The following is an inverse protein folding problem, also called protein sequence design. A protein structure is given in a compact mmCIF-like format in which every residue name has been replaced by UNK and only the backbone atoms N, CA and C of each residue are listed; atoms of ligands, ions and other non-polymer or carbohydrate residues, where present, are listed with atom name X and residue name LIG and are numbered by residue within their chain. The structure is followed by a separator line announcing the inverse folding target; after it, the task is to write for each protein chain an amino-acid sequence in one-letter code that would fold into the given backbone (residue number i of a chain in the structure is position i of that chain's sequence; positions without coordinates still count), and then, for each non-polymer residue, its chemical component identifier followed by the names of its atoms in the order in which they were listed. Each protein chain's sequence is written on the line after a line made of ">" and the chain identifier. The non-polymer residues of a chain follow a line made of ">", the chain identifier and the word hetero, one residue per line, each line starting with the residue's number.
data_IF_103828521763
#
_entry.id   IF_103828521763
#
_cell.length_a   1.000
_cell.length_b   1.000
_cell.length_c   1.000
_cell.angle_alpha   90.00
_cell.angle_beta   90.00
_cell.angle_gamma   90.00
#
_symmetry.space_group_name_H-M   'P 1'
#
loop_
_entity.id
_entity.type
_entity.pdbx_description
1 polymer ?
#
# COMPACT_ATOMS: atom_id res chain seq x y z
N UNK A 1 -8.57 11.37 12.05
CA UNK A 1 -7.75 10.88 10.73
C UNK A 1 -9.24 9.73 10.03
N UNK A 2 -9.33 9.77 8.86
CA UNK A 2 -9.88 9.10 8.34
C UNK A 2 -10.29 7.72 9.08
N UNK A 3 -11.80 7.70 8.63
CA UNK A 3 -12.51 6.11 8.86
C UNK A 3 -12.97 5.26 7.85
N UNK A 4 -12.17 4.34 7.69
CA UNK A 4 -12.62 3.84 6.50
C UNK A 4 -13.39 2.19 6.50
N UNK A 5 -13.48 1.93 5.08
CA UNK A 5 -14.16 0.64 5.51
C UNK A 5 -12.91 -0.24 4.24
N UNK A 6 -12.51 -1.21 4.31
CA UNK A 6 -11.97 -2.82 3.77
C UNK A 6 -13.15 -3.28 2.78
N UNK A 7 -12.49 -2.94 1.32
CA UNK A 7 -13.59 -3.42 0.37
C UNK A 7 -13.37 -4.98 -0.58
N UNK A 8 -11.99 -4.48 -0.81
CA UNK A 8 -11.16 -5.71 -1.53
C UNK A 8 -10.01 -6.06 -0.98
N UNK A 9 -9.51 -7.01 -0.57
CA UNK A 9 -8.01 -7.52 -0.65
C UNK A 9 -7.28 -7.39 -2.02
N UNK A 10 -6.45 -6.78 -2.41
CA UNK A 10 -5.56 -6.65 -3.25
C UNK A 10 -4.68 -7.57 -3.42
N UNK A 11 -3.34 -8.18 -2.53
CA UNK A 11 -2.51 -8.84 -2.69
C UNK A 11 -1.93 -9.28 -1.10
N UNK A 12 -1.25 -10.78 -1.13
CA UNK A 12 -0.46 -10.94 -0.04
C UNK A 12 0.82 -11.36 -0.37
N UNK A 13 1.49 -10.59 -0.38
CA UNK A 13 2.94 -10.65 -0.54
C UNK A 13 3.85 -11.23 0.68
N UNK A 14 4.68 -12.16 0.26
CA UNK A 14 6.19 -12.21 0.75
C UNK A 14 7.36 -11.62 1.26
N UNK A 15 7.02 -10.34 1.84
CA UNK A 15 8.21 -9.39 1.91
C UNK A 15 9.80 -10.07 1.59
N UNK A 16 10.16 -10.99 2.18
CA UNK A 16 11.53 -11.35 1.31
C UNK A 16 11.59 -12.11 0.12
N UNK A 17 10.21 -11.92 -0.73
CA UNK A 17 10.12 -12.21 -1.97
C UNK A 17 11.70 -11.76 -3.34
N UNK A 18 12.41 -11.85 -4.00
CA UNK A 18 13.08 -11.39 -4.43
C UNK A 18 12.37 -9.80 -5.14
N UNK A 19 11.23 -10.00 -5.75
CA UNK A 19 10.63 -9.25 -6.80
C UNK A 19 10.45 -7.78 -6.30
N UNK A 20 10.03 -7.96 -4.80
CA UNK A 20 9.76 -6.52 -4.20
C UNK A 20 11.02 -5.45 -3.49
N UNK A 21 11.82 -6.47 -3.73
CA UNK A 21 13.25 -5.28 -3.38
C UNK A 21 13.40 -4.87 -1.96
N UNK A 22 12.49 -5.44 -1.36
CA UNK A 22 12.65 -4.96 0.17
C UNK A 22 14.07 -5.02 0.60
N UNK A 23 14.72 -4.29 1.55
CA UNK A 23 15.69 -4.35 2.65
C UNK A 23 15.46 -5.72 3.21
N UNK A 24 17.10 -6.13 3.62
CA UNK A 24 16.57 -7.38 4.56
C UNK A 24 16.34 -7.14 5.95
N UNK A 25 15.49 -7.98 6.82
CA UNK A 25 14.49 -7.56 7.74
C UNK A 25 15.05 -9.08 8.78
N UNK A 26 14.95 -8.49 10.29
CA UNK A 26 15.09 -9.89 11.14
C UNK A 26 14.30 -10.53 11.60
N UNK A 27 13.12 -10.50 10.50
CA UNK A 27 11.73 -11.48 11.14
C UNK A 27 10.99 -11.62 9.37
N UNK A 28 10.83 -12.96 8.92
CA UNK A 28 9.63 -12.90 7.97
C UNK A 28 8.34 -12.34 8.24
N UNK A 29 7.50 -11.83 6.96
CA UNK A 29 6.40 -11.45 7.24
C UNK A 29 6.01 -11.36 6.09
N UNK A 30 4.44 -11.60 5.96
CA UNK A 30 3.75 -11.43 4.75
C UNK A 30 3.20 -10.03 4.77
N UNK A 31 3.06 -9.65 3.72
CA UNK A 31 2.28 -8.01 3.80
C UNK A 31 0.79 -7.83 2.57
N UNK A 32 -0.42 -8.02 3.52
CA UNK A 32 -1.76 -7.83 3.03
C UNK A 32 -1.97 -6.35 2.57
N UNK A 33 -2.05 -6.30 1.42
CA UNK A 33 -2.78 -5.08 0.76
C UNK A 33 -4.54 -5.17 0.62
N UNK A 34 -5.01 -3.74 1.38
CA UNK A 34 -6.27 -3.96 1.24
C UNK A 34 -6.95 -2.43 0.95
N UNK A 35 -7.53 -2.27 -0.66
CA UNK A 35 -8.44 -1.22 -1.30
C UNK A 35 -9.22 -0.97 0.49
N UNK A 36 -9.66 0.43 0.02
CA UNK A 36 -10.31 0.76 1.63
C UNK A 36 -11.44 1.72 0.41
N UNK A 37 -12.35 2.36 1.15
CA UNK A 37 -13.21 3.70 1.05
C UNK A 37 -13.10 4.42 2.01
N UNK A 38 -12.89 5.67 1.99
CA UNK A 38 -13.07 6.62 3.16
C UNK A 38 -14.83 6.79 3.33
N UNK A 39 -15.19 6.42 4.74
CA UNK A 39 -16.77 6.07 5.04
C UNK A 39 -16.79 7.46 5.81
N UNK A 40 -15.66 8.14 5.65
CA UNK A 40 -15.81 9.94 7.44
C UNK A 40 -14.38 10.31 8.11
N UNK A 41 -14.54 11.17 8.25
CA UNK A 41 -13.23 12.06 9.54
C UNK A 41 -12.79 12.56 8.56
N UNK A 42 -11.30 12.86 8.77
CA UNK A 42 -10.48 13.94 8.47
C UNK A 42 -9.48 14.02 8.47
N UNK A 43 -8.36 14.25 7.72
CA UNK A 43 -6.98 13.92 7.96
C UNK A 43 -6.17 14.74 9.22
N UNK A 44 -5.68 13.30 10.13
CA UNK A 44 -5.54 14.28 11.60
C UNK A 44 -3.79 13.87 11.54
N UNK A 45 -3.16 15.00 11.70
CA UNK A 45 -1.75 13.96 12.03
C UNK A 45 -1.30 13.75 13.38
N UNK A 46 -0.57 13.01 14.13
CA UNK A 46 -0.08 12.42 15.25
C UNK A 46 1.47 12.52 15.44
N UNK A 47 1.74 11.83 16.43
CA UNK A 47 3.03 11.59 16.79
C UNK A 47 4.08 10.63 16.10
N UNK A 48 3.10 9.93 15.75
CA UNK A 48 3.44 8.82 14.54
C UNK A 48 3.67 9.26 13.08
N UNK A 49 2.58 10.23 12.58
CA UNK A 49 2.49 10.98 11.31
C UNK A 49 2.16 12.38 11.30
N UNK A 50 3.71 13.18 10.98
CA UNK A 50 3.47 14.33 11.04
C UNK A 50 2.54 15.04 9.63
N UNK A 51 2.35 14.42 8.73
CA UNK A 51 1.55 14.60 7.18
C UNK A 51 0.84 14.02 6.66
N UNK A 52 0.25 14.28 5.77
CA UNK A 52 -0.97 13.26 5.26
C UNK A 52 -1.17 13.56 3.30
N UNK A 53 -1.45 13.30 2.49
CA UNK A 53 -1.80 13.90 1.05
C UNK A 53 -1.91 13.11 0.41
N UNK A 54 -2.89 12.91 -0.59
CA UNK A 54 -2.89 12.00 -1.51
C UNK A 54 -2.02 12.46 -2.89
N UNK A 55 -1.80 11.29 -3.66
CA UNK A 55 -0.42 11.55 -4.67
C UNK A 55 -1.46 10.76 -5.69
N UNK A 56 -0.76 11.37 -7.12
CA UNK A 56 -1.44 10.68 -8.68
C UNK A 56 -0.28 9.58 -8.45
N UNK A 57 -0.52 9.04 -9.57
CA UNK A 57 0.40 8.18 -10.04
C UNK A 57 1.89 8.73 -10.63
N UNK A 58 1.80 9.85 -11.06
CA UNK A 58 3.12 10.45 -12.13
C UNK A 58 3.92 11.81 -10.32
N UNK A 59 3.00 11.43 -9.47
CA UNK A 59 3.72 12.79 -8.28
C UNK A 59 3.79 11.47 -6.75
N UNK A 60 4.52 10.60 -7.14
CA UNK A 60 4.57 9.62 -5.92
C UNK A 60 6.17 10.41 -5.19
N UNK A 61 5.83 10.68 -4.03
CA UNK A 61 7.18 11.56 -2.89
C UNK A 61 8.24 10.57 -2.50
N UNK A 62 9.32 10.57 -2.50
CA UNK A 62 10.16 9.86 -1.68
C UNK A 62 9.75 8.49 -0.59
N UNK A 63 10.25 7.29 -0.84
CA UNK A 63 9.24 6.24 -0.17
C UNK A 63 10.29 5.78 0.42
N UNK A 64 9.48 4.79 2.05
CA UNK A 64 10.13 4.61 2.32
C UNK A 64 10.60 2.91 2.15
N UNK A 65 11.50 2.52 1.51
CA UNK A 65 11.89 1.31 0.94
C UNK A 65 11.00 -0.23 1.75
N UNK A 66 11.56 -0.22 3.03
CA UNK A 66 11.36 -1.47 3.63
C UNK A 66 9.45 -1.53 4.30
N UNK A 67 8.71 -0.27 3.69
CA UNK A 67 7.44 -0.07 3.93
C UNK A 67 6.69 -0.75 2.58
N UNK A 68 7.32 0.20 1.60
CA UNK A 68 6.41 -0.22 0.19
C UNK A 68 6.94 0.34 -0.70
N UNK A 69 7.52 -0.39 -1.99
CA UNK A 69 8.28 -0.46 -3.44
C UNK A 69 7.51 0.31 -4.30
N UNK A 70 8.22 1.28 -5.36
CA UNK A 70 7.26 1.90 -6.15
C UNK A 70 6.59 0.91 -7.33
N UNK A 71 7.37 -0.37 -7.70
CA UNK A 71 6.58 -1.27 -8.10
C UNK A 71 5.10 -1.91 -7.40
N UNK A 72 5.28 -1.99 -6.13
CA UNK A 72 4.14 -2.34 -5.82
C UNK A 72 2.93 -1.42 -5.71
N UNK A 73 3.36 0.40 -5.82
CA UNK A 73 2.33 1.24 -5.72
C UNK A 73 1.64 0.93 -6.90
N UNK A 74 2.83 0.98 -8.55
CA UNK A 74 2.46 1.17 -9.56
C UNK A 74 1.21 -0.01 -9.85
N UNK A 75 1.31 -0.86 -9.43
CA UNK A 75 0.53 -2.24 -9.63
C UNK A 75 -0.97 -2.17 -8.46
N UNK A 76 -0.68 -0.99 -7.68
CA UNK A 76 -2.09 -0.89 -7.19
C UNK A 76 -2.88 0.14 -8.00
N UNK A 77 -2.31 1.24 -8.84
CA UNK A 77 -2.72 1.57 -9.92
C UNK A 77 -3.58 1.03 -11.14
N UNK A 78 -2.82 -0.56 -11.20
CA UNK A 78 -3.34 -0.95 -12.32
C UNK A 78 -4.95 -2.25 -11.79
N UNK A 79 -4.43 -2.56 -10.38
CA UNK A 79 -5.80 -2.57 -9.80
C UNK A 79 -6.82 -1.71 -9.60
N UNK A 80 -7.05 -0.47 -9.53
CA UNK A 80 -7.33 0.61 -9.66
C UNK A 80 -7.95 0.72 -11.39
N UNK A 81 -7.29 0.65 -12.49
CA UNK A 81 -8.10 0.21 -13.61
C UNK A 81 -8.40 -0.88 -14.05
N UNK A 82 -8.30 -2.22 -13.37
CA UNK A 82 -8.73 -3.38 -13.66
C UNK A 82 -9.52 -3.70 -12.14
N UNK A 83 -10.83 -3.41 -11.62
CA UNK A 83 -10.89 -3.81 -10.34
C UNK A 83 -11.43 -5.49 -10.24
N UNK A 84 -11.50 -6.22 -11.25
CA UNK A 84 -12.11 -7.90 -11.53
C UNK A 84 -10.70 -8.48 -11.10
N UNK A 85 -9.25 -7.74 -11.29
CA UNK A 85 -8.41 -8.46 -11.47
C UNK A 85 -8.36 -9.71 -10.03
N UNK A 86 -7.72 -10.65 -10.44
CA UNK A 86 -7.55 -11.47 -9.24
C UNK A 86 -6.74 -10.84 -8.21
N UNK A 87 -6.90 -11.11 -6.74
CA UNK A 87 -5.74 -10.92 -5.88
C UNK A 87 -4.77 -11.89 -6.10
N UNK A 88 -3.47 -10.89 -6.00
CA UNK A 88 -2.60 -11.59 -6.23
C UNK A 88 -1.54 -12.13 -4.87
N UNK A 89 -0.97 -13.23 -4.87
CA UNK A 89 -0.11 -14.24 -3.93
C UNK A 89 1.41 -14.07 -4.83
N UNK A 90 2.34 -14.40 -3.79
CA UNK A 90 3.85 -14.86 -3.98
C UNK A 90 4.07 -14.91 -2.14
#
# INVERSE_FOLDING_TARGET
>A
GYTTRATRLLAVYDRAHPRHGHPPAPYHSYKLFFRCEIVGGEPTSSYETTAIDFFGPDAIPPLSPGRNGLSQIQRFFDFWEHPDAPVEFD
#
